data_IF_133231614068
#
_entry.id   IF_133231614068
#
_cell.length_a   1.000
_cell.length_b   1.000
_cell.length_c   1.000
_cell.angle_alpha   90.00
_cell.angle_beta   90.00
_cell.angle_gamma   90.00
#
_symmetry.space_group_name_H-M   'P 1'
#
loop_
_entity.id
_entity.type
_entity.pdbx_description
1 polymer ?
#
# COMPACT_ATOMS: atom_id res chain seq x y z
N UNK A 1 48.61 16.27 -22.87
CA UNK A 1 48.46 15.92 -21.07
C UNK A 1 46.67 15.47 -21.20
N UNK A 2 45.77 16.52 -21.78
CA UNK A 2 44.40 16.51 -22.10
C UNK A 2 43.69 15.62 -22.29
N UNK A 3 44.18 14.71 -23.13
CA UNK A 3 43.73 13.12 -23.53
C UNK A 3 43.67 12.33 -22.65
N UNK A 4 44.69 11.74 -21.76
CA UNK A 4 44.79 10.94 -21.01
C UNK A 4 43.80 10.79 -19.81
N UNK A 5 43.74 12.17 -19.23
CA UNK A 5 42.74 12.41 -18.39
C UNK A 5 41.19 12.42 -18.62
N UNK A 6 40.79 12.62 -19.56
CA UNK A 6 39.51 12.97 -20.15
C UNK A 6 39.00 11.07 -20.24
N UNK A 7 40.38 10.12 -20.66
CA UNK A 7 40.35 9.00 -21.04
C UNK A 7 39.92 8.08 -19.40
N UNK A 8 40.88 8.95 -18.50
CA UNK A 8 40.88 7.80 -16.54
C UNK A 8 39.50 8.87 -16.69
N UNK A 9 39.03 9.63 -16.39
CA UNK A 9 37.43 10.48 -16.23
C UNK A 9 36.32 9.23 -17.14
N UNK A 10 36.56 9.27 -18.14
CA UNK A 10 35.74 7.97 -18.66
C UNK A 10 35.67 6.73 -18.44
N UNK A 11 36.62 6.30 -18.04
CA UNK A 11 36.57 4.75 -17.02
C UNK A 11 36.35 4.60 -15.65
N UNK A 12 36.65 5.41 -15.05
CA UNK A 12 36.03 6.16 -13.85
C UNK A 12 34.33 6.15 -13.70
N UNK A 13 33.95 7.09 -14.63
CA UNK A 13 32.53 6.90 -14.86
C UNK A 13 31.80 6.09 -14.69
N UNK A 14 32.57 5.10 -15.90
CA UNK A 14 31.98 3.64 -16.32
C UNK A 14 31.90 2.70 -15.06
N UNK A 15 33.04 2.47 -14.65
CA UNK A 15 32.97 2.01 -13.62
C UNK A 15 32.55 2.09 -12.18
N UNK A 16 32.01 3.43 -11.61
CA UNK A 16 30.91 3.75 -10.92
C UNK A 16 29.47 3.39 -11.27
N UNK A 17 29.08 3.26 -12.71
CA UNK A 17 28.50 2.37 -13.41
C UNK A 17 27.76 1.10 -13.13
N UNK A 18 29.04 0.21 -13.13
CA UNK A 18 28.93 -0.92 -12.89
C UNK A 18 28.52 -1.75 -11.24
N UNK A 19 28.83 -0.62 -10.11
CA UNK A 19 28.71 -0.84 -8.94
C UNK A 19 27.26 -0.88 -8.31
N UNK A 20 26.26 -0.63 -9.26
CA UNK A 20 25.03 -0.24 -8.48
C UNK A 20 24.66 -1.81 -9.06
N UNK A 21 24.86 -2.47 -7.81
CA UNK A 21 24.47 -3.86 -7.79
C UNK A 21 23.04 -2.94 -6.86
N UNK A 22 21.82 -3.13 -7.36
CA UNK A 22 20.65 -3.56 -7.03
C UNK A 22 20.39 -5.00 -6.14
N UNK A 23 20.91 -5.01 -4.84
CA UNK A 23 20.17 -5.82 -3.42
C UNK A 23 19.04 -5.42 -3.46
N UNK A 24 18.16 -7.50 -4.48
CA UNK A 24 16.84 -7.34 -4.24
C UNK A 24 16.53 -8.03 -3.05
N UNK A 25 16.01 -7.26 -2.22
CA UNK A 25 15.74 -7.77 -0.74
C UNK A 25 14.95 -9.82 -1.14
N UNK A 26 15.84 -10.66 -0.12
CA UNK A 26 15.58 -11.69 -0.20
C UNK A 26 14.36 -12.25 -0.01
N UNK A 27 13.45 -13.19 -0.42
CA UNK A 27 12.54 -13.68 0.11
C UNK A 27 12.11 -14.54 0.75
N UNK A 28 12.21 -14.77 2.17
CA UNK A 28 11.82 -15.57 3.20
C UNK A 28 11.64 -16.95 3.00
N UNK A 29 11.98 -17.92 3.49
CA UNK A 29 11.42 -19.16 3.39
C UNK A 29 10.51 -19.06 4.11
N UNK A 30 9.13 -19.91 3.74
CA UNK A 30 7.53 -20.32 4.43
C UNK A 30 8.30 -21.68 5.11
N UNK A 31 8.60 -21.11 6.65
CA UNK A 31 8.87 -22.38 7.23
C UNK A 31 7.84 -23.33 8.09
N UNK A 32 6.45 -23.30 7.63
CA UNK A 32 4.80 -23.82 7.99
C UNK A 32 4.57 -22.70 9.15
N UNK A 33 4.80 -21.53 9.01
CA UNK A 33 3.93 -20.62 9.84
C UNK A 33 3.77 -19.66 8.92
N UNK A 34 2.28 -19.46 9.34
CA UNK A 34 1.91 -18.03 8.84
C UNK A 34 2.00 -16.95 9.07
N UNK A 35 2.74 -16.65 10.15
CA UNK A 35 3.12 -15.42 10.82
C UNK A 35 4.92 -15.40 10.60
N UNK A 36 5.39 -14.73 9.77
CA UNK A 36 6.86 -14.38 9.46
C UNK A 36 7.21 -12.57 10.40
N UNK A 37 7.42 -12.50 11.45
CA UNK A 37 7.78 -11.46 11.93
C UNK A 37 9.43 -11.13 12.15
N UNK A 38 10.00 -10.66 10.74
CA UNK A 38 11.64 -10.65 10.25
C UNK A 38 12.01 -9.08 11.08
N UNK A 39 10.94 -8.32 11.78
CA UNK A 39 11.28 -6.93 12.25
C UNK A 39 11.41 -7.03 13.69
N UNK A 40 11.18 -7.91 14.23
CA UNK A 40 10.60 -8.32 15.94
C UNK A 40 9.65 -7.01 16.27
N UNK A 41 8.63 -6.75 15.70
CA UNK A 41 7.59 -5.31 15.84
C UNK A 41 6.61 -6.21 16.72
N UNK A 42 5.96 -7.80 16.71
CA UNK A 42 5.03 -7.84 17.90
C UNK A 42 5.82 -8.58 19.06
N UNK A 43 4.70 -8.60 20.16
CA UNK A 43 5.59 -8.88 21.29
C UNK A 43 5.21 -10.36 21.35
N UNK A 44 6.04 -11.68 21.98
CA UNK A 44 5.99 -13.04 22.03
C UNK A 44 4.30 -13.35 22.13
N UNK A 45 3.81 -12.85 23.05
CA UNK A 45 2.43 -13.24 23.27
C UNK A 45 1.33 -12.61 22.00
N UNK A 46 1.39 -11.25 21.53
CA UNK A 46 0.81 -11.00 20.65
C UNK A 46 1.28 -11.63 19.12
N UNK A 47 2.47 -12.13 18.95
CA UNK A 47 2.28 -12.38 17.92
C UNK A 47 2.38 -14.03 17.77
N UNK A 48 2.22 -14.98 19.04
CA UNK A 48 1.30 -16.42 19.27
C UNK A 48 -0.40 -15.99 18.55
N UNK A 49 -0.75 -15.06 19.54
CA UNK A 49 -2.16 -14.48 19.54
C UNK A 49 -2.09 -14.45 17.72
N UNK A 50 -1.80 -13.74 16.80
CA UNK A 50 -1.91 -13.52 15.60
C UNK A 50 -1.96 -14.93 15.04
N UNK A 51 -0.85 -15.51 15.32
CA UNK A 51 -0.18 -17.13 14.50
C UNK A 51 -1.39 -18.12 14.78
N UNK A 52 -2.44 -17.95 15.82
CA UNK A 52 -3.41 -18.94 16.14
C UNK A 52 -4.36 -18.48 15.58
N UNK A 53 -4.94 -16.99 14.94
CA UNK A 53 -6.13 -16.57 13.96
C UNK A 53 -5.59 -17.10 12.93
N UNK A 54 -4.34 -17.32 12.59
CA UNK A 54 -4.12 -17.30 11.01
C UNK A 54 -4.38 -19.10 10.63
N UNK A 55 -3.85 -19.66 11.38
CA UNK A 55 -3.96 -21.00 11.66
C UNK A 55 -5.36 -21.38 12.01
N UNK A 56 -6.02 -20.79 12.35
CA UNK A 56 -7.54 -21.19 12.46
C UNK A 56 -8.25 -21.22 11.42
N UNK A 57 -8.03 -19.78 10.44
CA UNK A 57 -8.51 -19.37 9.36
C UNK A 57 -7.99 -20.71 8.12
N UNK A 58 -7.13 -20.98 8.31
CA UNK A 58 -6.62 -21.83 6.96
C UNK A 58 -7.00 -23.30 7.53
N UNK A 59 -7.47 -23.57 8.84
CA UNK A 59 -7.92 -24.76 8.88
C UNK A 59 -9.37 -24.53 8.42
N UNK A 60 -10.30 -23.89 8.20
CA UNK A 60 -11.71 -23.72 7.43
C UNK A 60 -11.68 -24.22 6.33
N UNK A 61 -9.98 -24.10 5.59
CA UNK A 61 -9.50 -24.40 3.82
C UNK A 61 -10.43 -23.09 2.89
N UNK A 62 -11.23 -22.25 3.85
CA UNK A 62 -11.80 -21.38 2.46
C UNK A 62 -10.68 -20.92 2.17
N UNK A 63 -9.96 -20.14 2.70
CA UNK A 63 -8.77 -19.35 1.99
C UNK A 63 -7.70 -19.97 3.06
N UNK A 64 -6.24 -19.13 2.74
CA UNK A 64 -4.85 -19.59 3.46
C UNK A 64 -4.46 -17.42 3.27
N UNK A 65 -4.37 -17.28 5.20
CA UNK A 65 -3.74 -16.07 5.07
C UNK A 65 -2.34 -15.93 5.40
N UNK A 66 -1.22 -15.62 5.16
CA UNK A 66 0.11 -15.01 5.53
C UNK A 66 0.16 -13.89 5.93
N UNK A 67 1.02 -13.26 7.21
CA UNK A 67 1.49 -11.92 7.23
C UNK A 67 2.68 -12.08 7.71
N UNK A 68 3.45 -11.31 6.39
CA UNK A 68 5.20 -11.13 6.69
C UNK A 68 5.25 -9.54 7.09
N UNK A 69 6.37 -9.21 8.04
CA UNK A 69 6.57 -8.11 8.69
C UNK A 69 8.00 -7.76 8.47
N UNK A 70 8.78 -6.95 7.81
CA UNK A 70 9.90 -6.93 7.34
C UNK A 70 10.77 -5.39 7.80
N UNK A 71 11.73 -5.32 7.78
CA UNK A 71 12.67 -3.77 8.72
C UNK A 71 12.15 -3.50 7.28
N UNK A 72 13.08 -3.77 5.70
CA UNK A 72 12.94 -2.55 5.43
C UNK A 72 12.97 -3.74 4.17
N UNK A 73 12.28 -2.45 2.91
CA UNK A 73 12.32 -3.52 1.02
C UNK A 73 13.80 -2.33 0.72
N UNK A 74 14.72 -2.35 0.94
CA UNK A 74 15.86 -1.60 0.83
C UNK A 74 15.59 -1.01 -0.52
N UNK A 75 14.87 -0.21 -1.01
CA UNK A 75 14.38 0.36 -1.95
C UNK A 75 13.96 -0.72 -2.88
N UNK A 76 13.63 -1.80 -2.59
CA UNK A 76 12.27 -2.32 -3.45
C UNK A 76 11.04 -2.19 -3.19
N UNK A 77 10.34 -2.02 -4.45
CA UNK A 77 8.99 -1.93 -4.88
C UNK A 77 8.49 -3.13 -3.85
N UNK A 78 7.26 -2.39 -3.08
CA UNK A 78 6.39 -3.46 -2.57
C UNK A 78 5.53 -4.26 -2.75
N UNK A 79 4.50 -3.79 -3.65
CA UNK A 79 4.20 -4.52 -5.44
C UNK A 79 4.78 -5.71 -5.46
N UNK A 80 5.80 -5.33 -6.12
CA UNK A 80 7.29 -6.42 -6.66
C UNK A 80 7.50 -7.13 -5.53
N UNK A 81 7.86 -6.55 -5.04
CA UNK A 81 8.12 -7.80 -3.32
C UNK A 81 6.98 -9.11 -2.35
N UNK A 82 5.64 -8.17 -2.98
CA UNK A 82 4.81 -9.09 -2.35
C UNK A 82 4.61 -10.33 -3.51
N UNK A 83 4.03 -9.51 -4.58
CA UNK A 83 4.16 -10.69 -5.74
C UNK A 83 5.38 -11.98 -5.45
N UNK A 84 6.64 -11.48 -5.38
CA UNK A 84 7.72 -12.57 -5.61
C UNK A 84 7.53 -13.72 -3.92
N UNK A 85 7.07 -13.01 -2.73
CA UNK A 85 6.55 -13.52 -1.55
C UNK A 85 5.52 -14.59 -1.45
N UNK A 86 4.48 -14.11 -2.49
CA UNK A 86 3.35 -14.65 -2.30
C UNK A 86 3.32 -15.94 -3.38
N UNK A 87 4.10 -15.74 -4.60
CA UNK A 87 4.26 -16.76 -5.19
C UNK A 87 5.40 -17.91 -5.09
N UNK A 88 6.81 -17.28 -4.07
CA UNK A 88 7.50 -18.22 -3.43
C UNK A 88 7.25 -19.07 -2.48
N UNK A 89 5.67 -18.61 -1.89
CA UNK A 89 5.27 -19.18 -0.78
C UNK A 89 4.17 -20.06 -1.09
N UNK A 90 3.26 -20.05 -2.42
CA UNK A 90 2.63 -20.57 -3.08
C UNK A 90 1.32 -20.43 -1.97
N UNK A 91 0.89 -19.34 -1.83
CA UNK A 91 -0.69 -19.00 -0.67
C UNK A 91 -1.72 -19.59 -1.28
N UNK A 92 -2.35 -20.20 -0.77
CA UNK A 92 -4.18 -20.81 -0.98
C UNK A 92 -3.41 -21.98 -1.76
N UNK A 93 -4.68 -22.74 -2.16
CA UNK A 93 -5.27 -24.26 -3.00
C UNK A 93 -4.28 -23.74 -4.55
N UNK A 94 -3.87 -24.67 -5.00
CA UNK A 94 -3.39 -24.45 -6.41
C UNK A 94 -4.49 -24.32 -6.83
N UNK A 95 -5.60 -25.08 -6.85
CA UNK A 95 -6.95 -25.11 -8.24
C UNK A 95 -8.00 -24.02 -7.75
N UNK A 96 -7.92 -23.66 -6.44
CA UNK A 96 -8.48 -22.36 -5.69
C UNK A 96 -8.22 -21.21 -6.34
N UNK A 97 -6.20 -20.85 -6.00
CA UNK A 97 -6.01 -19.51 -5.87
C UNK A 97 -6.48 -18.63 -5.10
N UNK A 98 -6.07 -19.35 -3.80
CA UNK A 98 -7.50 -18.50 -2.75
C UNK A 98 -6.67 -18.33 -1.43
N UNK A 99 -5.10 -17.50 -2.04
CA UNK A 99 -4.41 -16.85 -0.92
C UNK A 99 -4.39 -15.51 -1.14
N UNK A 100 -3.85 -14.95 0.73
CA UNK A 100 -3.94 -13.55 0.74
C UNK A 100 -2.32 -13.49 1.60
N UNK A 101 -1.97 -12.43 1.28
CA UNK A 101 -0.34 -11.94 1.97
C UNK A 101 -0.71 -10.67 2.25
N UNK A 102 -0.06 -10.35 3.64
CA UNK A 102 -0.07 -9.01 3.85
C UNK A 102 1.27 -8.95 4.45
N UNK A 103 1.72 -7.78 3.58
CA UNK A 103 3.05 -7.63 3.47
C UNK A 103 3.28 -6.07 3.99
N UNK A 104 4.20 -6.20 5.64
CA UNK A 104 3.92 -5.05 6.44
C UNK A 104 5.75 -4.43 6.05
N UNK A 105 6.16 -3.49 5.75
CA UNK A 105 7.62 -2.66 5.63
C UNK A 105 7.92 -1.85 6.63
N UNK A 106 8.26 -1.85 7.62
CA UNK A 106 8.54 -1.03 8.55
C UNK A 106 8.53 0.74 8.98
N UNK A 107 10.07 0.44 8.20
CA UNK A 107 10.96 1.65 8.54
C UNK A 107 10.40 2.25 7.34
N UNK A 108 10.12 1.41 5.92
CA UNK A 108 9.81 2.30 4.74
C UNK A 108 8.09 3.01 4.96
N UNK A 109 7.42 2.67 5.89
CA UNK A 109 5.98 2.61 6.55
C UNK A 109 4.78 2.42 5.08
N UNK A 110 5.36 1.34 4.75
CA UNK A 110 4.70 0.67 3.57
C UNK A 110 3.74 -0.58 3.96
N UNK A 111 2.58 -1.01 3.18
CA UNK A 111 1.40 -1.92 3.80
C UNK A 111 0.95 -2.96 2.20
N UNK A 112 1.37 -3.74 1.82
CA UNK A 112 0.96 -4.28 0.56
C UNK A 112 -0.54 -5.42 1.30
N UNK A 113 -1.27 -5.63 0.18
CA UNK A 113 -2.29 -7.01 0.86
C UNK A 113 -2.27 -7.21 -0.72
N UNK A 114 -1.92 -8.44 -0.83
CA UNK A 114 -1.89 -9.17 -2.26
C UNK A 114 -3.04 -10.59 -2.55
N UNK A 115 -3.77 -10.09 -3.07
CA UNK A 115 -4.71 -11.25 -2.88
C UNK A 115 -4.62 -12.47 -4.36
N UNK A 116 -4.68 -13.50 -3.98
CA UNK A 116 -5.06 -14.41 -5.26
C UNK A 116 -6.27 -14.20 -5.92
N UNK A 117 -6.13 -14.63 -6.83
CA UNK A 117 -7.21 -14.56 -8.32
C UNK A 117 -8.37 -15.29 -7.90
N UNK A 118 -8.39 -16.54 -7.11
CA UNK A 118 -9.41 -16.93 -6.65
C UNK A 118 -10.35 -15.66 -5.61
N UNK A 119 -9.52 -15.19 -5.34
CA UNK A 119 -10.44 -14.05 -4.46
C UNK A 119 -10.73 -12.73 -5.05
N UNK A 120 -10.38 -12.24 -6.06
CA UNK A 120 -10.16 -11.15 -6.06
C UNK A 120 -12.26 -10.53 -6.52
N UNK A 121 -12.93 -11.38 -6.36
CA UNK A 121 -14.24 -11.42 -6.78
C UNK A 121 -15.17 -10.58 -5.20
N UNK A 122 -14.33 -11.35 -4.53
CA UNK A 122 -14.84 -11.09 -2.82
C UNK A 122 -13.85 -10.17 -2.09
N UNK A 123 -12.40 -10.28 -2.34
CA UNK A 123 -11.83 -9.45 -1.88
C UNK A 123 -11.20 -8.62 -2.93
N UNK A 124 -11.59 -7.29 -3.46
CA UNK A 124 -11.31 -6.49 -4.28
C UNK A 124 -9.91 -5.71 -4.21
N UNK A 125 -9.37 -5.37 -4.87
CA UNK A 125 -8.50 -4.18 -4.88
C UNK A 125 -9.06 -3.01 -4.09
N UNK A 126 -10.10 -2.33 -4.70
CA UNK A 126 -11.09 -1.36 -3.56
C UNK A 126 -11.09 -1.84 -2.08
N UNK A 127 -11.92 -3.19 -1.76
CA UNK A 127 -11.84 -3.85 -0.64
C UNK A 127 -10.17 -3.65 0.47
N UNK A 128 -9.34 -4.39 -0.49
CA UNK A 128 -8.35 -4.48 0.16
C UNK A 128 -7.58 -2.95 0.58
N UNK A 129 -7.56 -1.93 -0.48
CA UNK A 129 -7.74 -0.40 -0.17
C UNK A 129 -8.02 0.31 1.08
N UNK A 130 -9.80 0.17 1.27
CA UNK A 130 -10.31 0.31 2.68
C UNK A 130 -9.93 -0.17 3.66
N UNK A 131 -9.68 -1.44 3.71
CA UNK A 131 -9.15 -2.36 5.07
C UNK A 131 -7.52 -1.69 5.47
N UNK A 132 -7.09 -0.87 4.33
CA UNK A 132 -5.24 -0.27 4.96
C UNK A 132 -5.85 0.55 5.10
N UNK A 133 -6.37 1.38 4.59
CA UNK A 133 -6.55 2.67 5.00
C UNK A 133 -7.45 3.31 6.21
N UNK A 134 -8.62 2.21 6.50
CA UNK A 134 -9.63 2.53 7.02
C UNK A 134 -9.51 1.94 8.85
N UNK A 135 -8.78 0.45 8.83
CA UNK A 135 -8.31 -0.58 9.50
C UNK A 135 -6.78 -0.39 9.95
N UNK A 136 -6.07 -0.47 9.24
CA UNK A 136 -4.34 -0.42 9.25
C UNK A 136 -4.04 0.25 9.27
N UNK A 137 -4.16 1.61 8.84
CA UNK A 137 -2.96 3.05 9.58
C UNK A 137 -3.57 3.51 10.37
N UNK A 138 -5.03 3.61 10.62
CA UNK A 138 -5.05 4.22 12.16
C UNK A 138 -4.65 3.70 13.48
N UNK A 139 -4.77 2.31 13.84
CA UNK A 139 -3.55 1.48 14.41
C UNK A 139 -2.28 1.95 14.37
N UNK A 140 -1.76 1.41 13.05
CA UNK A 140 -0.22 2.11 12.92
C UNK A 140 0.37 3.57 13.07
N UNK A 141 -0.59 4.17 12.62
CA UNK A 141 0.00 5.94 13.52
C UNK A 141 0.06 5.68 14.64
N UNK A 142 -0.36 4.93 15.37
CA UNK A 142 -0.98 4.95 16.93
C UNK A 142 -0.20 3.66 17.73
N UNK A 143 1.34 3.32 16.62
CA UNK A 143 1.61 2.07 16.93
C UNK A 143 1.53 0.86 17.80
N UNK A 144 -0.13 0.72 17.39
CA UNK A 144 -0.68 -0.51 17.83
C UNK A 144 -0.70 -1.22 16.60
N UNK A 145 0.12 -1.98 16.19
CA UNK A 145 0.65 -2.85 15.01
C UNK A 145 -0.54 -3.92 14.93
N UNK A 146 -0.06 -4.58 15.98
CA UNK A 146 -1.00 -5.87 16.79
C UNK A 146 -3.02 -6.00 16.06
N UNK A 147 -3.16 -4.90 16.93
CA UNK A 147 -4.77 -4.51 16.77
C UNK A 147 -4.77 -4.01 15.50
N UNK A 148 -4.12 -3.47 14.50
CA UNK A 148 -4.53 -3.31 13.27
C UNK A 148 -4.16 -4.55 12.45
N UNK A 149 -3.32 -5.53 12.69
CA UNK A 149 -2.88 -6.74 11.86
C UNK A 149 -4.19 -7.57 12.45
N UNK A 150 -4.51 -7.96 13.00
CA UNK A 150 -5.96 -8.94 13.32
C UNK A 150 -6.98 -8.03 13.41
N UNK A 151 -7.47 -6.89 13.36
CA UNK A 151 -8.40 -6.11 12.79
C UNK A 151 -8.38 -6.65 11.35
N UNK A 152 -7.68 -6.14 10.31
CA UNK A 152 -7.34 -6.46 9.33
C UNK A 152 -7.90 -7.98 8.76
N UNK A 153 -7.10 -8.61 9.23
CA UNK A 153 -7.12 -10.09 9.22
C UNK A 153 -8.70 -10.83 9.67
N UNK A 154 -9.57 -10.04 10.69
CA UNK A 154 -10.98 -10.37 11.21
C UNK A 154 -11.85 -9.71 9.63
N UNK A 155 -11.82 -8.54 9.12
CA UNK A 155 -12.16 -8.00 8.30
C UNK A 155 -12.05 -8.86 6.84
N UNK A 156 -10.81 -9.14 6.66
CA UNK A 156 -10.68 -10.24 5.15
C UNK A 156 -11.61 -11.15 5.64
N UNK A 157 -11.66 -11.89 6.57
CA UNK A 157 -12.81 -13.01 7.22
C UNK A 157 -13.57 -12.77 6.81
N UNK A 158 -14.31 -11.63 7.35
CA UNK A 158 -15.90 -11.28 7.34
C UNK A 158 -16.08 -11.48 5.81
N UNK A 159 -15.49 -10.43 5.10
CA UNK A 159 -15.53 -10.50 3.50
C UNK A 159 -15.64 -11.68 3.09
N UNK A 160 -14.91 -12.40 3.11
CA UNK A 160 -14.77 -13.69 2.20
C UNK A 160 -15.42 -15.02 2.57
N UNK A 161 -16.07 -14.54 4.11
CA UNK A 161 -17.35 -15.46 4.19
C UNK A 161 -18.54 -14.50 3.99
N UNK A 162 -18.68 -13.94 3.36
CA UNK A 162 -19.65 -13.11 2.63
C UNK A 162 -20.77 -11.94 3.72
N UNK A 163 -19.95 -11.87 4.65
CA UNK A 163 -20.53 -10.64 5.79
C UNK A 163 -20.69 -9.25 4.91
N UNK A 164 -21.40 -8.85 3.99
CA UNK A 164 -21.74 -7.65 3.72
C UNK A 164 -21.70 -6.78 4.79
N UNK A 165 -21.93 -6.46 6.02
CA UNK A 165 -21.73 -5.77 6.59
C UNK A 165 -20.50 -5.02 7.39
N UNK A 166 -20.15 -5.81 7.26
CA UNK A 166 -18.48 -5.54 7.13
C UNK A 166 -17.79 -3.96 6.61
N UNK A 167 -18.66 -3.97 5.26
CA UNK A 167 -18.16 -3.25 4.19
C UNK A 167 -19.03 -1.60 4.41
N UNK A 168 -19.89 -2.02 4.99
CA UNK A 168 -21.15 -1.00 5.34
C UNK A 168 -20.09 -0.59 6.74
N UNK A 169 -19.63 -1.02 7.63
CA UNK A 169 -19.04 -1.00 8.99
C UNK A 169 -17.78 -0.03 8.13
N UNK A 170 -16.95 -0.67 7.51
CA UNK A 170 -15.15 -0.17 6.90
C UNK A 170 -15.77 1.51 6.34
N UNK A 171 -16.86 1.61 5.74
CA UNK A 171 -17.49 2.39 4.85
C UNK A 171 -17.73 3.97 5.94
N UNK A 172 -18.44 3.40 6.86
CA UNK A 172 -19.16 4.22 7.94
C UNK A 172 -18.18 5.43 8.43
N UNK A 173 -16.86 4.66 8.87
CA UNK A 173 -15.46 5.05 9.49
C UNK A 173 -15.45 6.40 8.38
N UNK A 174 -15.62 6.18 7.39
CA UNK A 174 -15.03 7.30 6.40
C UNK A 174 -16.00 8.77 6.09
N UNK A 175 -17.07 8.94 6.95
CA UNK A 175 -17.92 10.06 7.12
C UNK A 175 -17.45 10.82 8.16
N UNK A 176 -17.25 10.74 9.45
CA UNK A 176 -15.96 11.19 10.59
C UNK A 176 -14.90 11.92 10.60
N UNK A 177 -13.79 11.88 9.53
CA UNK A 177 -12.89 12.22 9.14
C UNK A 177 -12.45 13.39 7.70
N UNK A 178 -13.55 13.50 7.69
CA UNK A 178 -12.95 14.41 5.92
C UNK A 178 -14.53 15.98 6.30
N UNK A 179 -14.68 15.54 7.26
CA UNK A 179 -15.71 17.08 6.92
C UNK A 179 -15.26 18.07 7.94
N UNK A 180 -14.60 18.85 6.71
CA UNK A 180 -14.08 20.55 6.93
C UNK A 180 -14.87 20.97 7.40
N UNK A 181 -14.94 21.39 8.77
CA UNK A 181 -15.49 21.84 9.92
C UNK A 181 -16.14 23.33 8.84
N UNK A 182 -18.05 23.96 8.64
CA UNK A 182 -18.53 24.54 8.74
C UNK A 182 -17.89 25.71 8.55
N UNK A 183 -17.41 26.13 10.06
CA UNK A 183 -16.66 27.56 10.18
C UNK A 183 -15.46 27.92 9.05
N UNK A 184 -14.78 26.49 8.58
CA UNK A 184 -13.31 26.88 8.17
C UNK A 184 -14.06 27.39 6.65
N UNK A 185 -15.14 26.11 6.10
CA UNK A 185 -15.70 27.00 4.55
C UNK A 185 -16.09 28.15 4.92
N UNK A 186 -17.11 28.54 6.04
CA UNK A 186 -17.52 30.06 5.88
C UNK A 186 -16.44 30.80 5.84
N UNK A 187 -15.23 30.45 6.50
CA UNK A 187 -13.75 31.28 6.50
C UNK A 187 -13.06 31.65 5.17
N UNK A 188 -13.48 30.39 4.52
CA UNK A 188 -12.54 30.73 3.09
C UNK A 188 -13.20 31.07 2.29
N UNK A 189 -14.72 31.23 2.40
CA UNK A 189 -15.68 32.26 1.17
C UNK A 189 -15.10 33.31 1.77
N UNK A 190 -15.63 33.85 3.03
CA UNK A 190 -15.25 34.99 3.72
C UNK A 190 -13.96 35.97 3.02
N UNK A 191 -12.96 35.24 3.09
CA UNK A 191 -11.54 35.38 2.63
C UNK A 191 -11.46 35.47 1.18
N UNK A 192 -12.05 35.15 0.92
CA UNK A 192 -12.31 34.83 -1.14
C UNK A 192 -12.91 36.35 -1.16
N UNK A 193 -14.03 36.48 -0.43
CA UNK A 193 -14.68 37.52 -0.65
C UNK A 193 -13.86 39.25 -1.00
N UNK A 194 -13.41 38.77 0.36
CA UNK A 194 -12.34 40.09 0.96
C UNK A 194 -11.36 40.58 0.05
N UNK A 195 -10.49 39.21 -0.41
CA UNK A 195 -9.65 39.53 -1.35
C UNK A 195 -10.65 40.09 -2.75
N UNK A 196 -11.95 39.29 -3.34
CA UNK A 196 -12.49 39.77 -4.44
C UNK A 196 -12.56 41.79 -4.43
N UNK A 197 -12.97 41.72 -3.01
CA UNK A 197 -13.72 43.62 -2.69
C UNK A 197 -12.52 44.29 -2.93
N UNK A 198 -11.03 44.01 -2.50
CA UNK A 198 -9.43 44.41 -2.31
C UNK A 198 -9.32 44.60 -3.87
N UNK A 199 -9.40 43.77 -4.32
CA UNK A 199 -8.95 43.54 -6.00
C UNK A 199 -9.80 44.52 -6.86
N UNK A 200 -11.01 44.55 -6.54
CA UNK A 200 -12.46 45.54 -7.61
C UNK A 200 -11.80 47.13 -6.86
N UNK A 201 -11.08 47.05 -5.82
CA UNK A 201 -10.34 48.52 -5.72
C UNK A 201 -9.29 48.80 -6.16
N UNK A 202 -8.54 48.18 -6.77
CA UNK A 202 -7.32 48.15 -7.16
C UNK A 202 -7.18 48.09 -8.90
N UNK A 203 -8.17 47.89 -9.87
CA UNK A 203 -8.19 47.55 -11.17
C UNK A 203 -8.56 48.92 -11.84
N UNK A 204 -8.23 49.65 -12.43
CA UNK A 204 -8.19 50.15 -13.74
C UNK A 204 -6.96 49.94 -14.10
N UNK A 205 -7.42 49.45 -15.97
CA UNK A 205 -6.07 48.93 -16.47
C UNK A 205 -5.10 48.13 -16.38
N UNK A 206 -5.21 47.19 -17.11
CA UNK A 206 -4.78 46.01 -17.69
C UNK A 206 -5.16 44.33 -18.11
N UNK A 207 -5.52 44.52 -19.77
CA UNK A 207 -5.63 43.32 -20.85
C UNK A 207 -5.08 42.27 -20.14
N UNK A 208 -5.63 41.07 -19.20
CA UNK A 208 -4.72 39.50 -19.56
C UNK A 208 -5.07 38.88 -20.33
N UNK A 209 -4.58 38.42 -21.43
CA UNK A 209 -5.33 37.37 -22.56
C UNK A 209 -4.86 36.19 -21.62
N UNK A 210 -6.20 35.38 -21.73
CA UNK A 210 -6.01 33.91 -21.25
C UNK A 210 -5.50 32.71 -22.03
N UNK A 211 -4.39 32.49 -21.98
CA UNK A 211 -4.06 31.10 -22.84
C UNK A 211 -4.21 30.01 -22.07
N UNK A 212 -5.48 29.00 -21.85
CA UNK A 212 -5.59 28.17 -21.40
C UNK A 212 -5.04 26.37 -22.18
N UNK A 213 -3.87 26.69 -22.11
CA UNK A 213 -2.89 25.27 -22.65
C UNK A 213 -3.80 23.63 -22.67
N UNK A 214 -4.44 23.13 -23.20
CA UNK A 214 -5.04 21.83 -22.54
C UNK A 214 -3.88 21.01 -22.03
N UNK A 215 -4.38 20.00 -21.14
CA UNK A 215 -3.45 19.12 -20.48
C UNK A 215 -4.13 17.63 -21.35
N UNK A 216 -3.56 17.32 -22.45
CA UNK A 216 -3.50 15.93 -23.06
C UNK A 216 -3.48 14.80 -22.09
N UNK A 217 -4.00 13.69 -21.30
CA UNK A 217 -3.75 12.93 -20.55
C UNK A 217 -3.67 11.60 -21.62
N UNK A 218 -2.27 11.24 -22.25
CA UNK A 218 -1.85 10.34 -22.49
C UNK A 218 -0.95 9.47 -21.82
N UNK A 219 -1.54 8.78 -20.95
CA UNK A 219 -0.42 7.47 -20.75
C UNK A 219 -0.83 5.88 -20.61
N UNK A 220 -0.97 5.63 -21.93
CA UNK A 220 -1.09 4.02 -21.61
C UNK A 220 -0.21 3.12 -20.83
N UNK A 221 -0.40 2.73 -20.08
CA UNK A 221 0.47 1.51 -19.16
C UNK A 221 -0.43 0.53 -20.28
N UNK A 222 1.01 -0.28 -20.53
CA UNK A 222 0.93 -1.66 -21.10
C UNK A 222 1.63 -2.31 -20.24
N UNK A 223 0.94 -3.25 -19.83
CA UNK A 223 1.33 -4.39 -18.52
C UNK A 223 1.78 -5.55 -19.88
N UNK A 224 2.91 -5.97 -19.97
CA UNK A 224 3.81 -7.04 -20.58
C UNK A 224 2.95 -8.41 -19.46
N UNK A 225 2.35 -9.33 -19.94
CA UNK A 225 1.90 -10.46 -19.46
C UNK A 225 2.86 -11.43 -17.86
N UNK A 226 3.00 -11.51 -17.16
CA UNK A 226 3.27 -12.66 -15.90
C UNK A 226 2.48 -13.45 -15.47
N UNK A 227 2.64 -14.74 -14.81
CA UNK A 227 1.32 -14.98 -14.13
C UNK A 227 1.39 -14.75 -12.64
N UNK A 228 1.09 -13.51 -12.56
CA UNK A 228 0.02 -13.06 -11.32
C UNK A 228 -0.22 -11.92 -11.19
N UNK A 229 -1.95 -12.79 -11.80
CA UNK A 229 -3.21 -11.61 -11.54
C UNK A 229 -3.66 -11.60 -10.42
N UNK A 230 -2.47 -11.14 -9.62
CA UNK A 230 -2.92 -10.83 -7.97
C UNK A 230 -3.84 -9.54 -7.86
N UNK A 231 -4.62 -9.47 -7.36
CA UNK A 231 -5.31 -8.46 -6.85
C UNK A 231 -4.63 -7.99 -5.67
N UNK A 232 -5.08 -6.72 -5.59
CA UNK A 232 -4.38 -6.14 -4.07
C UNK A 232 -4.67 -4.56 -3.88
N UNK A 233 -4.14 -4.20 -2.54
CA UNK A 233 -3.83 -2.36 -2.73
C UNK A 233 -2.69 -2.76 -1.67
N UNK A 234 -1.56 -1.29 -1.76
CA UNK A 234 -1.33 -0.88 -1.20
C UNK A 234 -1.27 0.55 -0.35
N UNK A 235 -0.78 0.68 0.95
CA UNK A 235 -0.65 1.81 1.42
C UNK A 235 0.37 2.38 1.93
N UNK A 236 0.11 3.15 3.09
CA UNK A 236 1.45 3.65 4.45
C UNK A 236 0.73 4.45 5.31
N UNK A 237 1.13 4.67 6.35
CA UNK A 237 0.41 5.38 7.50
C UNK A 237 1.88 6.23 7.81
#
# INVERSE_FOLDING_TARGET
MTRKIKTIFIVCWLFCFILSEAFALDVPTLNGSPLHDMANLLSAENAAALKNLLLEIDSRKNFQEAILIVKSLDGTDIESYAVKVFEKWRLGDADKNNGVLIVVALDDRRIRIEVGYGLEGVLTDVQAGLIIRKIITPHFRNNNYFEGLRAATSAIQNLIEGDASTLENIAAVDNDENEIPIPVIIFAILLIIFVLLKVRKASSTGRFGSNFGGFSSGGGFSGGGGFSGGGGASGGW
#
